data_IF_261512464476
#
_entry.id   IF_261512464476
#
_cell.length_a   1.000
_cell.length_b   1.000
_cell.length_c   1.000
_cell.angle_alpha   90.00
_cell.angle_beta   90.00
_cell.angle_gamma   90.00
#
_symmetry.space_group_name_H-M   'P 1'
#
loop_
_entity.id
_entity.type
_entity.pdbx_description
1 polymer ?
#
# COMPACT_ATOMS: atom_id res chain seq x y z
N UNK A 1 4.55 -1.14 14.09
CA UNK A 1 4.34 -0.68 14.86
C UNK A 1 5.46 0.00 15.66
N UNK A 2 5.80 1.60 15.11
CA UNK A 2 7.10 1.95 14.87
C UNK A 2 7.53 2.40 16.82
N UNK A 3 5.95 2.43 17.87
CA UNK A 3 6.60 3.13 18.64
C UNK A 3 6.50 1.60 19.71
N UNK A 4 6.50 0.58 19.45
CA UNK A 4 6.93 -0.25 20.29
C UNK A 4 8.72 -0.29 20.21
N UNK A 5 9.11 -0.27 19.38
CA UNK A 5 10.95 -0.33 18.98
C UNK A 5 11.01 0.99 19.63
N UNK A 6 10.82 1.60 19.95
CA UNK A 6 11.37 3.17 20.48
C UNK A 6 11.00 3.06 21.95
N UNK A 7 10.11 2.13 22.42
CA UNK A 7 10.23 2.02 23.74
C UNK A 7 11.22 1.02 24.44
N UNK A 8 11.29 0.00 23.69
CA UNK A 8 12.51 -0.92 23.54
C UNK A 8 14.02 0.21 23.75
N UNK A 9 14.11 0.83 23.03
CA UNK A 9 15.60 1.39 22.63
C UNK A 9 15.21 2.24 23.83
N UNK A 10 14.79 3.18 24.41
CA UNK A 10 14.50 3.90 25.63
C UNK A 10 15.00 3.06 26.78
N UNK A 11 14.29 1.89 27.01
CA UNK A 11 14.66 0.82 28.36
C UNK A 11 16.42 0.25 27.74
N UNK A 12 16.58 0.26 27.30
CA UNK A 12 17.29 -0.38 26.72
C UNK A 12 18.59 0.58 26.98
N UNK A 13 18.63 1.99 26.85
CA UNK A 13 19.35 3.28 27.39
C UNK A 13 19.70 3.07 28.97
N UNK A 14 18.46 2.73 29.27
CA UNK A 14 18.23 2.75 30.82
C UNK A 14 18.34 1.83 31.34
N UNK A 15 19.17 0.61 30.93
CA UNK A 15 19.51 -0.68 31.54
C UNK A 15 18.79 -1.46 32.15
N UNK A 16 17.79 -1.15 31.87
CA UNK A 16 16.49 -2.06 32.53
C UNK A 16 15.81 -3.62 31.76
N UNK A 17 15.41 -4.66 31.84
CA UNK A 17 14.39 -5.45 31.36
C UNK A 17 13.70 -5.40 30.36
N UNK A 18 14.19 -5.44 28.94
CA UNK A 18 13.16 -4.98 27.79
C UNK A 18 12.28 -5.91 27.17
N UNK A 19 12.00 -6.89 27.84
CA UNK A 19 10.79 -7.76 27.81
C UNK A 19 10.46 -7.67 28.54
N UNK A 20 10.29 -7.33 29.88
CA UNK A 20 9.49 -6.89 31.05
C UNK A 20 8.64 -5.57 30.72
N UNK A 21 9.55 -4.70 29.99
CA UNK A 21 9.09 -3.17 29.54
C UNK A 21 8.08 -3.66 28.20
N UNK A 22 8.49 -4.25 27.43
CA UNK A 22 7.04 -4.96 26.21
C UNK A 22 6.26 -5.07 26.49
N UNK A 23 6.23 -5.91 27.53
CA UNK A 23 5.11 -6.86 27.95
C UNK A 23 4.04 -5.32 28.70
N UNK A 24 4.87 -4.39 29.47
CA UNK A 24 4.22 -3.47 30.09
C UNK A 24 3.98 -2.57 28.92
N UNK A 25 4.17 -2.24 28.02
CA UNK A 25 4.19 -1.51 26.99
C UNK A 25 2.93 -2.28 26.22
N UNK A 26 2.42 -3.19 25.89
CA UNK A 26 1.71 -4.07 25.08
C UNK A 26 0.53 -4.03 25.73
N UNK A 27 0.41 -3.83 27.20
CA UNK A 27 -0.93 -4.38 28.41
C UNK A 27 -1.26 -2.29 27.89
N UNK A 28 -0.46 -1.52 27.99
CA UNK A 28 -0.77 0.21 27.73
C UNK A 28 -1.11 0.42 26.48
N UNK A 29 -0.78 -0.18 25.76
CA UNK A 29 -1.43 -0.22 24.30
C UNK A 29 -2.41 -0.58 23.56
N UNK A 30 -2.73 -1.84 24.34
CA UNK A 30 -3.64 -2.88 24.44
C UNK A 30 -5.02 -1.83 25.03
N UNK A 31 -5.03 -1.42 26.26
CA UNK A 31 -6.05 -0.28 27.22
C UNK A 31 -6.11 0.95 26.90
N UNK A 32 -5.02 1.49 25.80
CA UNK A 32 -5.22 3.06 25.25
C UNK A 32 -6.57 3.05 24.11
N UNK A 33 -7.22 3.88 24.16
CA UNK A 33 -8.19 4.22 23.00
C UNK A 33 -7.78 4.52 21.53
N UNK A 34 -7.50 3.96 20.58
CA UNK A 34 -7.08 4.02 19.27
C UNK A 34 -8.04 4.93 18.63
N UNK A 35 -7.10 6.18 17.73
CA UNK A 35 -7.79 7.39 17.56
C UNK A 35 -9.00 7.06 16.42
N UNK A 36 -8.19 6.51 15.48
CA UNK A 36 -9.16 5.69 14.22
C UNK A 36 -10.43 4.93 14.91
N UNK A 37 -10.77 4.37 16.02
CA UNK A 37 -11.69 3.80 16.66
C UNK A 37 -12.39 4.09 17.33
N UNK A 38 -11.73 5.14 18.58
CA UNK A 38 -11.96 5.84 19.65
C UNK A 38 -12.36 4.44 20.61
N UNK A 39 -12.20 3.63 20.48
CA UNK A 39 -12.08 2.17 21.16
C UNK A 39 -10.59 1.72 21.62
N UNK A 40 -10.35 0.87 22.67
CA UNK A 40 -9.30 0.07 22.81
C UNK A 40 -9.04 -0.89 22.15
N UNK A 41 -7.91 -1.71 21.38
CA UNK A 41 -7.32 -2.80 20.75
C UNK A 41 -8.27 -3.97 21.28
N UNK A 42 -7.71 -3.97 22.59
CA UNK A 42 -8.66 -5.52 23.19
C UNK A 42 -9.97 -5.06 23.34
N UNK A 43 -10.86 -4.41 23.88
CA UNK A 43 -12.26 -3.68 23.90
C UNK A 43 -12.89 -4.30 22.09
N UNK A 44 -12.05 -3.94 21.01
CA UNK A 44 -12.34 -4.12 19.90
C UNK A 44 -12.73 -5.18 19.52
N UNK A 45 -11.86 -6.10 20.60
CA UNK A 45 -11.51 -7.58 20.08
C UNK A 45 -12.42 -8.70 20.78
N UNK A 46 -12.62 -8.12 21.80
CA UNK A 46 -12.98 -9.09 22.96
C UNK A 46 -14.15 -8.75 23.69
N UNK A 47 -14.81 -7.33 22.92
CA UNK A 47 -16.34 -6.78 23.43
C UNK A 47 -16.56 -6.43 25.17
N UNK A 48 -15.10 -6.18 25.63
CA UNK A 48 -14.60 -6.00 26.75
C UNK A 48 -13.89 -4.86 27.30
N UNK A 49 -13.75 -4.07 28.17
CA UNK A 49 -13.00 -3.44 28.27
C UNK A 49 -11.85 -3.55 29.52
N UNK A 50 -10.65 -3.60 28.93
CA UNK A 50 -9.49 -4.43 29.83
C UNK A 50 -9.62 -3.66 31.37
N UNK A 51 -9.70 -3.98 32.65
CA UNK A 51 -9.35 -3.33 33.86
C UNK A 51 -7.88 -2.63 33.92
N UNK A 52 -7.81 -1.67 33.64
CA UNK A 52 -6.76 -0.84 34.02
C UNK A 52 -6.40 -0.36 35.58
N UNK A 53 -5.13 0.68 36.15
CA UNK A 53 -5.31 0.69 37.68
C UNK A 53 -6.21 1.85 37.38
N UNK A 54 -6.81 2.70 35.87
CA UNK A 54 -7.31 3.57 35.83
C UNK A 54 -8.99 3.07 36.62
N UNK A 55 -9.50 3.71 37.69
CA UNK A 55 -11.05 3.23 37.78
C UNK A 55 -11.80 4.30 36.61
N UNK A 56 -12.49 2.51 35.99
CA UNK A 56 -13.13 2.98 34.80
C UNK A 56 -14.39 2.97 35.41
N UNK A 57 -16.00 3.70 35.36
CA UNK A 57 -17.26 3.56 35.26
C UNK A 57 -17.65 2.06 34.67
N UNK A 58 -18.30 0.97 35.21
CA UNK A 58 -18.99 -0.04 34.96
C UNK A 58 -19.87 0.41 34.00
N UNK A 59 -18.99 -0.28 32.55
CA UNK A 59 -19.47 -0.28 31.44
C UNK A 59 -20.40 -1.67 31.14
N UNK A 60 -21.55 -1.08 31.06
CA UNK A 60 -22.49 -2.30 30.53
C UNK A 60 -22.26 -3.25 28.80
N UNK A 61 -22.35 -4.85 29.12
CA UNK A 61 -22.21 -5.42 27.92
C UNK A 61 -23.51 -5.12 26.95
N UNK A 62 -23.26 -3.67 26.20
CA UNK A 62 -24.35 -3.53 24.59
C UNK A 62 -23.35 -4.38 23.40
N UNK A 63 -23.56 -5.36 22.81
CA UNK A 63 -23.01 -6.04 22.02
C UNK A 63 -23.22 -6.40 20.52
N UNK A 64 -23.96 -5.35 20.21
CA UNK A 64 -24.39 -5.28 18.98
C UNK A 64 -24.14 -3.57 18.55
N UNK A 65 -24.60 -2.86 18.91
CA UNK A 65 -24.63 -1.29 18.55
C UNK A 65 -23.65 -0.69 18.64
N UNK A 66 -22.61 -1.54 19.49
CA UNK A 66 -20.91 -0.89 19.58
C UNK A 66 -20.07 -1.30 17.96
N UNK A 67 -20.08 -2.76 17.87
CA UNK A 67 -19.67 -3.07 16.90
C UNK A 67 -19.58 -1.77 15.16
N UNK A 68 -20.85 -1.71 15.02
CA UNK A 68 -21.21 -1.23 13.89
C UNK A 68 -20.70 0.10 13.96
N UNK A 69 -20.85 1.05 14.94
CA UNK A 69 -20.11 2.09 15.10
C UNK A 69 -18.69 2.26 14.96
N UNK A 70 -18.09 1.10 15.50
CA UNK A 70 -16.62 0.78 15.21
C UNK A 70 -16.42 0.63 13.81
N UNK A 71 -17.21 -0.05 13.08
CA UNK A 71 -17.09 -0.30 11.72
C UNK A 71 -17.35 1.00 10.99
N UNK A 72 -18.36 1.83 10.77
CA UNK A 72 -19.22 2.94 10.38
C UNK A 72 -17.98 3.88 10.45
N UNK A 73 -17.20 4.55 11.69
CA UNK A 73 -16.55 5.13 11.99
C UNK A 73 -14.93 4.29 10.84
N UNK A 74 -14.36 2.81 11.19
CA UNK A 74 -13.55 2.78 10.16
C UNK A 74 -13.30 3.04 8.80
N UNK A 75 -14.40 2.52 8.56
CA UNK A 75 -14.76 3.02 6.84
C UNK A 75 -14.44 4.35 6.56
N UNK A 76 -15.11 5.72 7.28
CA UNK A 76 -15.02 7.05 7.41
C UNK A 76 -13.70 7.63 7.23
N UNK A 77 -12.83 6.82 8.41
CA UNK A 77 -11.45 7.41 8.39
C UNK A 77 -10.61 6.59 7.40
N UNK A 78 -10.64 5.17 7.01
CA UNK A 78 -10.19 5.01 5.84
C UNK A 78 -10.35 5.69 4.95
N UNK A 79 -11.66 5.64 4.38
CA UNK A 79 -11.89 7.26 2.60
C UNK A 79 -11.54 7.95 3.07
N UNK A 80 -11.44 8.80 3.88
CA UNK A 80 -11.01 10.00 4.35
C UNK A 80 -9.46 10.24 3.70
N UNK A 81 -8.62 8.93 4.71
CA UNK A 81 -7.27 9.00 4.63
C UNK A 81 -6.81 8.27 3.30
N UNK A 82 -7.66 7.69 2.52
CA UNK A 82 -7.07 7.18 0.90
C UNK A 82 -7.69 8.61 -0.04
N UNK A 83 -8.52 9.52 0.60
CA UNK A 83 -8.64 10.78 -0.41
C UNK A 83 -7.67 11.35 -0.65
N UNK A 84 -7.06 11.40 1.13
CA UNK A 84 -6.06 12.51 1.43
C UNK A 84 -4.92 11.95 0.38
N UNK A 85 -4.23 10.74 0.80
CA UNK A 85 -3.36 10.07 0.17
C UNK A 85 -3.09 10.25 -1.52
N UNK A 86 -4.18 10.04 -1.83
CA UNK A 86 -4.50 9.80 -3.52
C UNK A 86 -4.43 11.31 -3.96
N UNK A 87 -5.46 12.21 -3.60
CA UNK A 87 -4.83 13.65 -3.56
C UNK A 87 -3.47 14.38 -3.56
N UNK A 88 -2.78 13.91 -2.39
CA UNK A 88 -1.44 14.14 -2.24
C UNK A 88 -0.08 13.76 -3.24
N UNK A 89 -0.33 12.36 -3.55
CA UNK A 89 0.38 11.64 -4.36
C UNK A 89 -0.04 11.67 -5.84
N UNK A 90 -0.85 12.56 -6.20
CA UNK A 90 -1.60 12.22 -7.58
C UNK A 90 -1.47 11.24 -8.44
N UNK A 91 -2.26 10.52 -7.75
CA UNK A 91 -2.48 8.79 -7.62
C UNK A 91 -3.56 9.17 -9.16
N UNK A 92 -3.19 8.48 -10.36
CA UNK A 92 -4.32 7.97 -11.19
C UNK A 92 -4.66 6.57 -11.46
N UNK A 93 -5.50 6.52 -12.09
CA UNK A 93 -6.52 5.16 -12.51
C UNK A 93 -5.37 4.09 -13.18
N UNK A 94 -5.42 3.28 -13.29
CA UNK A 94 -4.53 2.42 -14.20
C UNK A 94 -5.15 2.92 -16.20
N UNK A 95 -4.02 2.96 -16.97
CA UNK A 95 -5.28 2.50 -18.09
C UNK A 95 -4.87 1.67 -19.31
N UNK A 96 -4.29 0.35 -18.20
CA UNK A 96 -3.84 -0.69 -18.89
C UNK A 96 -5.02 -1.39 -18.88
N UNK A 97 -5.51 -2.18 -20.11
CA UNK A 97 -6.53 -3.41 -19.90
C UNK A 97 -6.00 -4.12 -20.63
N UNK A 98 -7.07 -5.16 -20.54
CA UNK A 98 -6.99 -6.79 -20.98
C UNK A 98 -6.36 -6.82 -22.63
N UNK A 99 -5.27 -7.51 -23.06
CA UNK A 99 -4.96 -6.91 -24.50
C UNK A 99 -4.13 -5.84 -25.20
N UNK A 100 -3.97 -5.26 -24.03
CA UNK A 100 -2.76 -3.88 -24.71
C UNK A 100 -1.46 -4.47 -24.80
N UNK A 101 -0.34 -4.12 -25.34
CA UNK A 101 1.24 -4.28 -25.01
C UNK A 101 1.53 -3.39 -24.59
N UNK A 102 2.30 -4.11 -23.60
CA UNK A 102 2.87 -3.49 -22.32
C UNK A 102 4.12 -3.59 -22.43
N UNK A 103 5.54 -3.01 -21.87
CA UNK A 103 6.44 -3.40 -21.63
C UNK A 103 6.90 -3.63 -19.59
N UNK A 104 7.99 -3.85 -19.11
CA UNK A 104 8.25 -4.46 -18.23
C UNK A 104 9.28 -3.71 -17.68
N UNK A 105 9.41 -3.28 -16.40
CA UNK A 105 10.28 -2.40 -15.90
C UNK A 105 10.96 -3.46 -15.47
N UNK A 106 12.33 -3.29 -15.73
CA UNK A 106 13.62 -4.31 -15.19
C UNK A 106 14.26 -3.71 -14.59
N UNK A 107 15.35 -4.46 -13.55
CA UNK A 107 16.74 -3.72 -12.72
C UNK A 107 17.77 -3.46 -13.04
N UNK A 108 18.21 -2.03 -13.37
CA UNK A 108 19.16 -1.84 -13.56
C UNK A 108 20.17 -2.52 -13.32
N UNK A 109 21.08 -2.90 -14.12
CA UNK A 109 22.35 -4.17 -14.22
C UNK A 109 23.31 -3.06 -14.50
N UNK A 110 23.32 -2.04 -15.37
CA UNK A 110 24.70 -1.57 -15.24
C UNK A 110 23.78 0.26 -15.93
N UNK A 111 25.02 1.14 -16.26
CA UNK A 111 24.63 2.24 -16.17
C UNK A 111 24.30 2.63 -18.33
N UNK A 112 24.38 1.40 -18.72
CA UNK A 112 23.64 1.30 -20.10
C UNK A 112 22.48 0.13 -20.23
N UNK A 113 22.03 -0.22 -19.13
CA UNK A 113 21.07 -0.94 -19.32
C UNK A 113 19.51 -0.09 -19.62
N UNK A 114 18.99 -0.81 -20.23
CA UNK A 114 17.49 -0.09 -20.28
C UNK A 114 16.67 0.03 -18.86
N UNK A 115 15.59 0.99 -18.76
CA UNK A 115 14.62 0.63 -17.76
C UNK A 115 13.49 -0.30 -18.19
N UNK A 116 13.25 -0.38 -19.62
CA UNK A 116 12.52 -1.64 -19.62
C UNK A 116 12.88 -2.28 -20.68
N UNK A 117 12.44 -4.00 -20.10
CA UNK A 117 12.86 -5.06 -20.96
C UNK A 117 11.91 -4.77 -22.47
N UNK A 118 13.33 -4.88 -23.82
CA UNK A 118 13.10 -4.54 -25.07
C UNK A 118 11.90 -5.50 -25.45
N UNK A 119 11.46 -6.54 -24.60
CA UNK A 119 10.18 -7.69 -25.11
C UNK A 119 9.13 -7.21 -25.07
N UNK A 120 7.67 -7.15 -25.81
CA UNK A 120 6.97 -6.77 -25.40
C UNK A 120 5.83 -8.04 -24.47
N UNK A 121 5.06 -7.22 -23.83
CA UNK A 121 4.13 -8.42 -23.06
C UNK A 121 2.39 -8.04 -23.41
N UNK A 122 2.10 -8.91 -23.94
CA UNK A 122 0.56 -8.72 -24.19
C UNK A 122 -0.03 -9.13 -22.33
N UNK A 123 -1.26 -8.62 -21.70
CA UNK A 123 -1.69 -8.46 -20.76
C UNK A 123 -2.89 -9.54 -21.06
N UNK A 124 -3.10 -10.61 -20.30
CA UNK A 124 -3.97 -11.50 -20.28
C UNK A 124 -4.95 -11.30 -19.26
N UNK A 125 -4.50 -10.93 -17.91
CA UNK A 125 -5.32 -10.63 -16.89
C UNK A 125 -5.40 -9.27 -16.14
N UNK A 126 -5.97 -8.69 -15.27
CA UNK A 126 -5.87 -7.47 -14.88
C UNK A 126 -6.93 -7.57 -13.50
N UNK A 127 -6.20 -7.49 -12.38
CA UNK A 127 -6.91 -7.68 -10.91
C UNK A 127 -6.13 -6.31 -10.29
N UNK A 128 -7.63 -5.62 -9.98
CA UNK A 128 -7.14 -3.80 -9.59
C UNK A 128 -5.81 -3.54 -10.52
N UNK A 129 -5.31 -3.17 -8.98
CA UNK A 129 -3.59 -2.69 -10.02
C UNK A 129 -2.83 -3.86 -10.19
N UNK A 130 -3.14 -5.13 -10.20
CA UNK A 130 -2.20 -6.26 -10.29
C UNK A 130 -2.15 -6.47 -12.00
N UNK A 131 -1.11 -6.94 -12.83
CA UNK A 131 -1.93 -6.94 -14.19
C UNK A 131 -0.58 -8.33 -14.08
N UNK A 132 -1.41 -8.95 -15.48
CA UNK A 132 -0.34 -10.41 -15.50
C UNK A 132 -0.72 -10.32 -17.14
N UNK A 133 1.04 -10.68 -17.72
CA UNK A 133 1.41 -10.53 -18.66
C UNK A 133 1.93 -11.22 -19.39
N UNK A 134 1.77 -11.56 -20.37
CA UNK A 134 2.52 -12.71 -20.96
C UNK A 134 3.15 -12.64 -22.31
N UNK A 135 4.35 -13.31 -22.62
CA UNK A 135 5.08 -12.96 -23.86
C UNK A 135 5.41 -14.49 -24.41
N UNK A 136 6.20 -14.62 -25.05
CA UNK A 136 6.62 -15.52 -25.66
C UNK A 136 6.95 -16.89 -24.70
N UNK A 137 7.99 -16.35 -23.97
CA UNK A 137 8.78 -16.90 -22.62
C UNK A 137 8.37 -17.43 -21.42
N UNK A 138 7.59 -16.26 -21.04
CA UNK A 138 7.13 -16.63 -19.68
C UNK A 138 6.00 -15.34 -19.34
N UNK A 139 5.43 -15.61 -18.14
CA UNK A 139 3.82 -14.76 -17.76
C UNK A 139 4.51 -14.15 -16.06
N UNK A 140 4.07 -13.06 -16.36
CA UNK A 140 4.48 -12.79 -15.29
C UNK A 140 3.35 -11.81 -14.76
N UNK A 141 3.41 -11.47 -12.74
CA UNK A 141 2.30 -11.11 -12.52
C UNK A 141 2.73 -9.65 -11.68
N UNK A 142 2.65 -8.48 -12.20
CA UNK A 142 3.06 -7.55 -11.08
C UNK A 142 2.09 -6.01 -10.94
N UNK A 143 2.53 -5.47 -10.14
CA UNK A 143 1.57 -3.97 -10.19
C UNK A 143 2.02 -3.28 -11.05
N UNK A 144 0.70 -2.67 -11.66
CA UNK A 144 0.65 -1.91 -12.91
C UNK A 144 1.75 -0.95 -12.68
N UNK A 145 2.32 -0.05 -11.87
CA UNK A 145 3.74 0.39 -12.29
C UNK A 145 4.85 0.01 -12.55
N UNK A 146 5.22 -1.24 -12.68
CA UNK A 146 5.72 -2.19 -13.34
C UNK A 146 5.84 -2.23 -14.89
N UNK A 147 4.30 -1.69 -15.80
CA UNK A 147 4.04 -1.68 -16.70
C UNK A 147 4.15 -0.41 -17.22
N UNK A 148 4.64 -0.68 -18.69
CA UNK A 148 4.70 1.28 -19.47
C UNK A 148 3.55 0.49 -21.04
N UNK A 149 2.30 0.88 -21.12
CA UNK A 149 1.97 0.78 -22.02
C UNK A 149 2.53 0.86 -23.30
N UNK A 150 2.63 0.05 -24.39
CA UNK A 150 3.33 0.53 -25.91
C UNK A 150 2.61 0.90 -26.86
N UNK A 151 1.62 2.19 -26.92
CA UNK A 151 1.11 2.85 -27.76
C UNK A 151 2.02 2.76 -29.24
N UNK A 152 2.10 2.14 -30.36
CA UNK A 152 2.58 2.67 -31.67
C UNK A 152 2.37 4.36 -31.35
N UNK A 153 3.13 4.96 -31.64
CA UNK A 153 2.89 6.56 -32.12
C UNK A 153 2.55 6.07 -33.60
N UNK A 154 1.47 7.18 -34.07
CA UNK A 154 0.80 7.19 -35.91
C UNK A 154 1.65 7.74 -36.78
N UNK A 155 3.22 7.98 -36.08
CA UNK A 155 4.44 8.85 -36.45
C UNK A 155 5.22 8.31 -36.60
N UNK A 156 5.69 7.44 -37.74
CA UNK A 156 7.08 7.16 -38.23
C UNK A 156 7.25 6.80 -40.15
N UNK A 157 5.91 7.40 -40.62
CA UNK A 157 5.92 7.33 -42.44
C UNK A 157 6.04 8.74 -43.18
N UNK A 158 7.58 9.17 -42.31
CA UNK A 158 8.03 10.69 -42.63
C UNK A 158 9.47 10.28 -42.55
N UNK A 159 10.26 9.44 -43.87
CA UNK A 159 11.72 10.19 -44.36
C UNK A 159 11.77 9.75 -45.60
N UNK A 160 10.98 9.94 -46.62
CA UNK A 160 11.55 10.04 -47.59
C UNK A 160 12.65 10.98 -47.92
N UNK A 161 13.68 10.76 -48.51
CA UNK A 161 14.90 11.47 -48.15
C UNK A 161 14.32 12.41 -49.69
N UNK A 162 14.38 13.89 -49.29
CA UNK A 162 14.85 14.61 -50.33
C UNK A 162 16.31 14.84 -51.23
N UNK A 163 15.96 14.67 -52.27
CA UNK A 163 17.41 14.30 -53.13
C UNK A 163 18.05 15.98 -53.41
N UNK A 164 19.33 15.60 -52.48
CA UNK A 164 20.00 17.48 -52.20
C UNK A 164 20.35 17.26 -53.78
N UNK A 165 20.12 18.68 -54.34
CA UNK A 165 20.62 19.69 -55.65
C UNK A 165 21.70 19.83 -56.00
N UNK A 166 22.61 19.42 -56.67
CA UNK A 166 24.06 19.60 -57.22
C UNK A 166 23.95 21.54 -57.54
N UNK A 167 25.18 21.93 -56.50
CA UNK A 167 25.63 23.33 -56.94
C UNK A 167 25.87 23.21 -58.23
#
# INVERSE_FOLDING_TARGET
>A
MKTIGKAIRAVTVKWRNWKQAMYTFLRQYRATQHTTISVSPSEALNNRKLKTHLLDSPSTPSNSKKDEKIRSRDEKNKSTMKSYRDKRNRAKSNSITLGDTVLLRQPQLSKLSTPFDPEPFRVVAVKNSMITARNKLRTITRNSSFFKKNTPSPCSSRNLRRPRHPT
#
